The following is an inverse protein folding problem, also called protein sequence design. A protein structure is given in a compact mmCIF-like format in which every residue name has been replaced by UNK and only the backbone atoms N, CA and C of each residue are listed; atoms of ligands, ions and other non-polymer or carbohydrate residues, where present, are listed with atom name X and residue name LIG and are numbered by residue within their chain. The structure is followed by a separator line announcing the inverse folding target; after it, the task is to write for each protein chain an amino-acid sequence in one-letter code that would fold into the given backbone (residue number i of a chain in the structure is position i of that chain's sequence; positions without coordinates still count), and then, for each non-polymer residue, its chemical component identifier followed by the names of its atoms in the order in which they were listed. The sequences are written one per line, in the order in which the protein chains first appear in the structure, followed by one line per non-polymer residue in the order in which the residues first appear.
data_IF_819056973386
#
_entry.id   IF_819056973386
#
_cell.length_a   1.000
_cell.length_b   1.000
_cell.length_c   1.000
_cell.angle_alpha   90.00
_cell.angle_beta   90.00
_cell.angle_gamma   90.00
#
_symmetry.space_group_name_H-M   'P 1'
#
loop_
_entity.id
_entity.type
_entity.pdbx_description
1 polymer ?
#
# COMPACT_ATOMS: atom_id res chain seq x y z
N UNK A 1 -2.51 -2.94 -7.79
CA UNK A 1 -1.26 -2.87 -6.94
C UNK A 1 -0.14 -2.40 -7.91
N UNK A 2 0.59 -1.44 -7.51
CA UNK A 2 1.79 -1.09 -9.10
C UNK A 2 2.93 -0.93 -7.91
N UNK A 3 4.63 -1.45 -8.56
CA UNK A 3 5.97 -1.20 -8.07
C UNK A 3 6.05 0.26 -8.51
N UNK A 4 6.43 0.99 -8.38
CA UNK A 4 7.84 2.21 -8.87
C UNK A 4 8.97 2.42 -8.46
N UNK A 5 9.59 2.72 -9.00
CA UNK A 5 10.90 3.05 -8.74
C UNK A 5 11.54 4.18 -8.60
N UNK A 6 11.76 4.63 -8.06
CA UNK A 6 12.26 6.74 -7.54
C UNK A 6 13.43 6.40 -7.44
N UNK A 7 14.19 7.53 -7.53
CA UNK A 7 15.54 8.41 -6.91
C UNK A 7 15.44 9.16 -5.87
N UNK A 8 15.46 9.18 -4.91
CA UNK A 8 15.80 10.16 -3.70
C UNK A 8 16.76 10.69 -3.13
N UNK A 9 17.42 11.72 -3.49
CA UNK A 9 18.68 12.43 -2.79
C UNK A 9 19.72 11.31 -3.20
N UNK A 10 19.58 10.56 -4.23
CA UNK A 10 20.90 9.97 -5.39
C UNK A 10 20.66 7.89 -4.66
N UNK A 11 20.07 7.92 -3.78
CA UNK A 11 19.25 6.69 -3.43
C UNK A 11 17.92 6.42 -3.83
N UNK A 12 18.25 4.98 -4.72
CA UNK A 12 17.00 4.40 -5.43
C UNK A 12 15.96 3.67 -4.11
N UNK A 13 14.61 3.57 -4.74
CA UNK A 13 13.75 3.48 -3.92
C UNK A 13 12.61 2.63 -4.89
N UNK A 14 12.37 1.43 -4.59
CA UNK A 14 10.90 0.75 -5.14
C UNK A 14 10.35 0.83 -4.00
N UNK A 15 8.87 1.15 -4.18
CA UNK A 15 8.00 1.50 -3.64
C UNK A 15 6.50 0.91 -4.33
N UNK A 16 5.57 -0.03 -3.16
CA UNK A 16 4.70 -1.14 -3.53
C UNK A 16 3.57 -0.55 -3.32
N UNK A 17 2.79 -0.35 -4.01
CA UNK A 17 1.06 0.90 -3.80
C UNK A 17 0.33 -0.43 -4.26
N UNK A 18 -0.34 -0.36 -3.12
CA UNK A 18 -1.98 -1.16 -3.14
C UNK A 18 -2.54 0.05 -3.27
N UNK A 19 -3.43 -0.25 -4.15
CA UNK A 19 -4.98 1.25 -4.34
C UNK A 19 -5.59 0.10 -3.47
N UNK A 20 -6.78 0.81 -2.72
CA UNK A 20 -7.78 0.69 -1.89
C UNK A 20 -9.58 1.33 -2.54
N UNK A 21 -10.13 0.49 -2.36
CA UNK A 21 -11.37 1.74 -2.72
C UNK A 21 -11.41 2.19 -1.40
N UNK A 22 -12.41 3.32 -1.56
CA UNK A 22 -12.76 4.61 -0.91
C UNK A 22 -14.32 4.38 -0.29
N UNK A 23 -14.66 2.99 -0.73
CA UNK A 23 -16.36 3.37 -0.06
C UNK A 23 -16.77 1.91 1.19
N UNK A 24 -17.40 2.56 2.01
CA UNK A 24 -17.50 1.84 2.98
C UNK A 24 -17.77 0.17 3.32
N UNK A 25 -18.40 -0.13 1.89
CA UNK A 25 -19.00 -1.47 1.40
C UNK A 25 -17.37 -2.46 1.43
N UNK A 26 -16.64 -1.65 1.34
CA UNK A 26 -15.08 -2.69 1.25
C UNK A 26 -13.98 -2.77 2.23
N UNK A 27 -14.81 -2.23 3.32
CA UNK A 27 -13.72 -2.04 4.52
C UNK A 27 -13.36 -3.44 5.20
N UNK A 28 -13.81 -4.65 4.65
CA UNK A 28 -12.79 -5.96 4.05
C UNK A 28 -11.43 -5.61 3.32
N UNK A 29 -12.06 -5.34 2.35
CA UNK A 29 -10.72 -5.67 1.26
C UNK A 29 -9.69 -4.42 2.00
N UNK A 30 -9.90 -3.11 2.28
CA UNK A 30 -8.86 -2.18 2.75
C UNK A 30 -8.33 -2.94 3.87
N UNK A 31 -9.15 -3.47 4.73
CA UNK A 31 -8.28 -3.99 6.10
C UNK A 31 -7.26 -4.89 6.02
N UNK A 32 -7.24 -6.06 4.79
CA UNK A 32 -6.64 -6.96 4.27
C UNK A 32 -5.29 -6.32 3.49
N UNK A 33 -5.70 -5.13 2.99
CA UNK A 33 -4.57 -4.84 1.78
C UNK A 33 -3.52 -3.71 3.10
N UNK A 34 -4.17 -3.05 4.00
CA UNK A 34 -3.55 -2.32 5.42
C UNK A 34 -2.40 -3.60 6.18
N UNK A 35 -3.04 -4.79 6.37
CA UNK A 35 -2.44 -5.21 6.99
C UNK A 35 -1.18 -5.72 5.91
N UNK A 36 -1.06 -5.46 4.75
CA UNK A 36 0.48 -5.60 4.20
C UNK A 36 1.20 -4.83 3.90
N UNK A 37 0.82 -3.50 4.64
CA UNK A 37 1.44 -2.42 4.27
C UNK A 37 2.28 -2.08 5.16
N UNK A 38 3.16 -1.11 5.60
CA UNK A 38 3.81 -0.71 6.49
C UNK A 38 3.49 1.10 6.88
N UNK A 39 2.47 1.61 5.65
CA UNK A 39 1.94 2.86 6.27
C UNK A 39 0.97 3.11 4.86
N UNK A 40 0.28 4.18 5.01
CA UNK A 40 -1.05 4.59 4.34
C UNK A 40 -1.13 6.04 4.35
N UNK A 41 -1.25 6.24 2.47
CA UNK A 41 -1.69 7.49 2.36
C UNK A 41 -3.05 8.09 2.78
N UNK A 42 -2.62 8.94 3.57
CA UNK A 42 -4.99 9.26 3.89
C UNK A 42 -4.84 10.47 2.94
N UNK A 43 -5.42 10.27 1.63
CA UNK A 43 -5.94 11.04 0.71
C UNK A 43 -7.42 12.00 1.32
N UNK A 44 -7.53 13.15 1.09
CA UNK A 44 -8.09 14.10 1.67
C UNK A 44 -8.81 15.38 0.61
N UNK A 45 -10.22 15.37 0.21
CA UNK A 45 -10.43 16.00 -0.90
C UNK A 45 -10.02 17.83 0.05
N UNK A 46 -9.58 18.87 -0.74
CA UNK A 46 -9.55 20.11 -0.27
C UNK A 46 -10.81 21.18 -0.64
N UNK A 47 -11.58 20.77 -0.98
CA UNK A 47 -12.92 20.79 -1.67
C UNK A 47 -14.26 20.72 -0.15
N UNK A 48 -14.12 19.04 0.18
CA UNK A 48 -14.91 18.66 1.14
C UNK A 48 -14.51 18.38 2.41
N UNK A 49 -13.42 18.50 2.50
CA UNK A 49 -12.86 18.02 3.91
C UNK A 49 -12.59 17.00 4.44
N UNK A 50 -12.46 16.31 5.59
CA UNK A 50 -12.75 15.09 6.46
C UNK A 50 -14.21 14.82 6.52
N UNK A 51 -14.00 13.83 5.86
CA UNK A 51 -15.48 13.06 5.95
C UNK A 51 -15.44 11.36 6.33
N UNK A 52 -16.57 11.61 6.91
CA UNK A 52 -17.39 10.08 7.81
C UNK A 52 -16.13 8.61 7.14
N UNK A 53 -16.07 8.68 5.93
CA UNK A 53 -15.26 7.69 5.20
C UNK A 53 -13.53 8.03 5.55
N UNK A 54 -13.21 9.50 5.21
CA UNK A 54 -11.74 9.74 5.51
C UNK A 54 -11.48 9.36 7.53
N UNK A 55 -12.30 9.49 8.21
CA UNK A 55 -12.10 8.75 9.28
C UNK A 55 -12.33 7.60 9.91
N UNK A 56 -12.98 6.97 9.08
CA UNK A 56 -13.58 5.34 8.96
C UNK A 56 -11.76 4.70 8.63
N UNK A 57 -11.35 5.05 7.77
CA UNK A 57 -10.13 4.42 6.83
C UNK A 57 -9.04 5.04 7.66
N UNK A 58 -9.05 6.17 8.14
CA UNK A 58 -7.91 6.27 9.21
C UNK A 58 -7.82 5.55 10.44
N UNK A 59 -9.22 5.31 11.35
CA UNK A 59 -8.94 4.54 12.36
C UNK A 59 -8.61 3.25 11.64
N UNK A 60 -9.16 2.58 11.03
CA UNK A 60 -8.57 0.79 10.19
C UNK A 60 -7.13 1.02 10.08
N UNK A 61 -6.36 2.07 9.47
CA UNK A 61 -5.19 2.12 9.72
C UNK A 61 -4.34 2.13 10.63
N UNK A 62 -4.87 2.91 11.22
CA UNK A 62 -4.06 2.65 13.23
C UNK A 62 -4.33 1.62 14.12
N UNK A 63 -5.73 0.89 13.75
CA UNK A 63 -5.68 -0.28 13.93
C UNK A 63 -4.27 -1.37 13.41
N UNK A 64 -3.86 -1.02 12.03
CA UNK A 64 -3.10 -1.83 11.85
C UNK A 64 -1.49 -1.26 12.00
N UNK A 65 -1.55 -0.55 13.44
CA UNK A 65 -0.21 0.29 13.43
C UNK A 65 0.23 0.93 12.40
N UNK A 66 -0.55 2.09 11.37
CA UNK A 66 0.46 2.02 10.10
C UNK A 66 0.80 3.43 10.06
N UNK A 67 2.18 3.73 9.81
CA UNK A 67 2.25 5.11 9.58
C UNK A 67 0.96 5.95 8.50
N UNK A 68 0.90 7.46 9.12
CA UNK A 68 -0.15 8.07 8.26
C UNK A 68 0.28 8.91 7.59
N UNK A 69 0.72 9.38 6.20
CA UNK A 69 0.96 10.40 5.38
C UNK A 69 -0.56 11.04 5.03
N UNK A 70 -0.86 12.45 5.69
CA UNK A 70 -2.13 12.92 4.97
C UNK A 70 -1.24 13.58 3.58
N UNK A 71 -2.50 13.57 2.97
CA UNK A 71 -2.22 14.27 1.45
C UNK A 71 -4.01 15.18 1.26
N UNK A 72 -3.25 16.31 0.97
CA UNK A 72 -4.53 17.12 0.51
C UNK A 72 -4.43 17.48 -0.76
N UNK A 73 -5.58 17.03 -1.20
CA UNK A 73 -5.73 16.70 -2.73
C UNK A 73 -6.84 17.80 -3.83
N UNK A 74 -6.68 17.43 -5.02
CA UNK A 74 -7.66 18.90 -5.64
C UNK A 74 -7.65 20.60 -5.11
N UNK A 75 -6.46 20.59 -4.96
CA UNK A 75 -6.24 22.62 -4.82
C UNK A 75 -6.66 22.91 -5.65
N UNK A 76 -6.64 22.31 -7.30
CA UNK A 76 -7.06 22.82 -8.74
C UNK A 76 -8.58 23.53 -8.49
N UNK A 77 -9.23 23.07 -7.65
CA UNK A 77 -10.67 23.29 -7.56
C UNK A 77 -11.09 24.95 -7.18
N UNK A 78 -11.57 25.53 -7.38
CA UNK A 78 -12.63 26.65 -7.07
C UNK A 78 -12.92 27.14 -5.76
N UNK A 79 -13.75 25.90 -5.16
CA UNK A 79 -13.35 25.66 -3.70
C UNK A 79 -12.64 25.17 -2.95
N UNK A 80 -11.62 24.87 -3.46
CA UNK A 80 -10.71 24.35 -2.39
C UNK A 80 -10.06 25.36 -1.30
N UNK A 81 -10.28 24.51 -0.15
CA UNK A 81 -9.76 25.15 1.15
C UNK A 81 -8.92 24.46 1.83
N UNK A 82 -7.37 24.53 1.20
CA UNK A 82 -6.78 23.94 2.03
C UNK A 82 -5.86 24.01 3.81
N UNK A 83 -5.77 24.66 3.78
CA UNK A 83 -5.56 25.30 5.14
C UNK A 83 -7.00 24.85 6.27
N UNK A 84 -8.44 25.56 5.95
CA UNK A 84 -9.45 24.67 6.94
C UNK A 84 -9.30 23.12 6.97
N UNK A 85 -9.27 22.54 5.58
CA UNK A 85 -9.16 20.67 5.59
C UNK A 85 -7.32 20.77 6.75
N UNK A 86 -6.43 21.05 6.57
CA UNK A 86 -5.09 21.28 7.09
C UNK A 86 -5.79 21.00 9.12
N UNK A 87 -6.34 21.67 9.43
CA UNK A 87 -6.88 22.06 10.66
C UNK A 87 -7.53 20.70 11.08
N UNK A 88 -8.67 20.98 9.45
CA UNK A 88 -9.73 19.00 10.25
C UNK A 88 -8.82 17.66 10.59
N UNK A 89 -7.57 17.80 9.73
CA UNK A 89 -7.01 16.68 9.76
C UNK A 89 -6.02 16.64 11.12
N UNK A 90 -5.98 17.66 11.36
CA UNK A 90 -5.06 18.27 12.96
C UNK A 90 -6.41 17.61 14.04
N UNK A 91 -7.43 18.11 13.66
CA UNK A 91 -8.46 17.83 15.18
C UNK A 91 -8.36 16.11 14.94
N UNK A 92 -8.46 15.64 14.07
CA UNK A 92 -8.52 14.12 13.99
C UNK A 92 -7.13 13.48 14.80
N UNK A 93 -6.24 14.14 15.26
CA UNK A 93 -5.16 13.69 15.84
C UNK A 93 -3.90 13.58 14.82
N UNK A 94 -3.82 13.59 13.47
CA UNK A 94 -2.84 13.45 12.52
C UNK A 94 -1.72 14.69 12.75
N UNK A 95 -0.61 14.67 12.34
CA UNK A 95 0.29 15.72 11.99
C UNK A 95 -0.08 16.37 10.46
N UNK A 96 -0.62 17.07 10.24
CA UNK A 96 -0.27 17.44 9.16
C UNK A 96 0.01 18.67 8.52
N UNK A 97 1.20 19.38 9.36
CA UNK A 97 1.78 20.53 9.08
C UNK A 97 2.73 20.41 7.43
N UNK A 98 3.16 18.97 7.46
CA UNK A 98 3.76 18.93 6.12
C UNK A 98 3.37 18.43 5.15
N UNK A 99 2.13 18.12 5.47
CA UNK A 99 0.91 17.56 4.38
C UNK A 99 0.97 18.17 2.61
N UNK A 100 1.45 17.24 1.85
CA UNK A 100 1.22 17.87 0.62
C UNK A 100 0.23 18.26 0.16
N UNK A 101 0.14 19.52 -0.39
CA UNK A 101 -0.77 19.99 -1.03
C UNK A 101 -0.80 19.68 -2.44
N UNK A 102 -1.56 18.84 -3.08
CA UNK A 102 -1.58 18.10 -4.73
C UNK A 102 -3.12 18.48 -5.33
N UNK A 103 -2.69 18.41 -6.94
CA UNK A 103 -3.37 18.39 -7.62
C UNK A 103 -3.51 16.92 -8.56
N UNK A 104 -3.99 15.80 -8.50
CA UNK A 104 -3.61 14.83 -8.70
C UNK A 104 -4.14 14.32 -10.58
N UNK A 105 -5.08 15.55 -10.62
CA UNK A 105 -5.60 15.94 -12.19
C UNK A 105 -4.68 16.48 -13.15
N UNK A 106 -4.20 17.47 -12.30
CA UNK A 106 -2.87 18.51 -12.90
C UNK A 106 -1.73 18.27 -13.15
N UNK A 107 -1.00 17.44 -11.95
CA UNK A 107 0.10 16.64 -12.08
C UNK A 107 0.96 17.53 -10.63
N UNK A 108 0.17 18.70 -10.45
CA UNK A 108 0.80 19.73 -9.16
C UNK A 108 1.65 18.84 -8.13
N UNK A 109 2.55 19.09 -7.74
CA UNK A 109 3.31 17.93 -6.63
C UNK A 109 3.45 16.71 -6.25
N UNK A 110 2.90 16.23 -7.12
CA UNK A 110 3.13 14.32 -6.76
C UNK A 110 4.42 13.99 -6.15
N UNK A 111 5.55 14.64 -6.59
CA UNK A 111 6.76 14.29 -6.33
C UNK A 111 6.62 14.34 -4.93
N UNK A 112 6.39 15.54 -4.11
CA UNK A 112 6.25 15.38 -2.72
C UNK A 112 5.55 14.56 -1.98
N UNK A 113 4.63 13.83 -2.94
CA UNK A 113 4.10 12.75 -2.18
C UNK A 113 4.76 11.72 -2.06
N UNK A 114 5.49 11.20 -3.15
CA UNK A 114 6.78 10.18 -3.02
C UNK A 114 7.74 10.53 -2.22
N UNK A 115 7.86 11.91 -2.04
CA UNK A 115 9.26 12.47 -0.83
C UNK A 115 9.03 12.09 0.20
N UNK A 116 7.39 12.73 0.66
CA UNK A 116 7.42 12.11 1.75
C UNK A 116 6.65 10.89 2.47
N UNK A 117 6.39 9.64 1.26
CA UNK A 117 5.83 8.73 1.70
C UNK A 117 7.67 8.08 2.39
N UNK A 118 8.98 7.92 1.56
CA UNK A 118 9.93 7.64 1.92
C UNK A 118 10.59 8.48 2.93
N UNK A 119 10.55 10.00 3.06
CA UNK A 119 10.90 10.45 4.61
C UNK A 119 9.77 9.65 6.03
N UNK A 120 8.99 9.11 5.82
CA UNK A 120 7.60 9.29 6.87
C UNK A 120 7.49 7.77 6.95
N UNK A 121 7.19 7.08 6.40
CA UNK A 121 6.89 5.35 5.99
C UNK A 121 8.44 4.35 6.03
N UNK A 122 8.18 3.98 7.02
CA UNK A 122 9.16 2.98 7.60
C UNK A 122 9.54 2.08 6.16
N UNK A 123 11.20 1.20 6.15
CA UNK A 123 11.01 0.58 5.15
C UNK A 123 10.74 -0.80 5.71
N UNK A 124 10.20 -1.65 4.89
CA UNK A 124 9.57 -3.03 4.96
C UNK A 124 11.13 -3.77 6.31
N UNK A 125 10.57 -4.72 7.60
CA UNK A 125 11.41 -5.16 8.00
C UNK A 125 11.39 -6.73 7.95
N UNK A 126 12.55 -7.36 7.32
CA UNK A 126 12.33 -8.91 7.28
C UNK A 126 13.96 -9.37 6.97
N UNK A 127 13.87 -11.08 7.32
CA UNK A 127 15.09 -11.50 7.05
C UNK A 127 15.18 -12.59 5.85
N UNK A 128 15.98 -12.60 4.58
CA UNK A 128 15.84 -12.91 3.33
C UNK A 128 16.35 -14.47 3.69
N UNK A 129 16.96 -14.76 4.91
CA UNK A 129 17.47 -15.86 5.08
C UNK A 129 16.61 -16.52 6.31
N UNK A 130 15.67 -16.27 6.61
CA UNK A 130 15.03 -16.86 7.81
C UNK A 130 13.83 -17.88 6.78
N UNK A 131 13.40 -18.59 7.28
CA UNK A 131 12.09 -19.62 6.83
C UNK A 131 10.54 -18.25 6.30
N UNK A 132 10.52 -19.15 5.16
CA UNK A 132 9.36 -17.80 4.30
C UNK A 132 8.27 -17.37 5.53
N UNK A 133 8.24 -16.51 5.39
CA UNK A 133 6.57 -15.91 5.88
C UNK A 133 6.09 -15.11 5.08
N UNK A 134 4.67 -15.21 4.21
CA UNK A 134 3.79 -14.74 3.85
C UNK A 134 2.66 -14.08 4.38
N UNK A 135 2.08 -12.72 3.83
CA UNK A 135 0.67 -12.62 4.16
C UNK A 135 -0.43 -12.59 2.84
N UNK A 136 -1.25 -13.80 2.90
CA UNK A 136 -2.31 -13.55 1.68
C UNK A 136 -2.96 -12.50 1.93
N UNK A 137 -2.95 -11.22 1.08
CA UNK A 137 -4.50 -10.28 1.44
C UNK A 137 -5.14 -10.14 0.11
N UNK A 138 -5.11 -10.84 -0.87
CA UNK A 138 -5.80 -10.73 -1.57
C UNK A 138 -6.01 -12.48 -2.78
N UNK A 139 -7.34 -12.47 -3.44
CA UNK A 139 -6.67 -13.57 -4.63
C UNK A 139 -7.93 -13.22 -6.08
N UNK A 140 -7.48 -13.37 -6.94
CA UNK A 140 -8.16 -12.84 -8.57
C UNK A 140 -7.97 -14.32 -8.95
N UNK A 141 -9.29 -14.81 -9.33
CA UNK A 141 -9.02 -15.66 -10.88
C UNK A 141 -9.60 -15.52 -11.67
N UNK A 142 -7.93 -16.24 -12.52
CA UNK A 142 -7.77 -16.48 -13.97
C UNK A 142 -8.60 -17.09 -14.67
N UNK A 143 -8.82 -17.06 -15.75
CA UNK A 143 -9.19 -18.44 -16.35
C UNK A 143 -8.31 -18.77 -17.16
N UNK A 144 -7.11 -18.62 -17.43
CA UNK A 144 -6.01 -19.36 -17.67
C UNK A 144 -5.05 -19.41 -16.66
N UNK A 145 -4.86 -18.96 -15.73
CA UNK A 145 -3.70 -19.65 -14.59
C UNK A 145 -3.92 -19.93 -13.35
N UNK A 146 -6.02 -19.85 -13.50
CA UNK A 146 -6.38 -20.38 -12.13
C UNK A 146 -6.20 -19.48 -11.32
N UNK A 147 -6.31 -19.54 -9.58
CA UNK A 147 -6.07 -18.24 -8.55
C UNK A 147 -4.98 -18.34 -8.39
N UNK A 148 -4.78 -16.88 -8.56
CA UNK A 148 -3.78 -16.04 -8.36
C UNK A 148 -3.95 -15.29 -6.94
N UNK A 149 -3.02 -15.58 -6.32
CA UNK A 149 -2.99 -15.11 -4.80
C UNK A 149 -1.83 -13.79 -4.53
N UNK A 150 -2.66 -12.86 -4.04
CA UNK A 150 -1.71 -11.55 -3.97
C UNK A 150 -1.21 -11.63 -2.79
N UNK A 151 0.27 -11.94 -2.18
CA UNK A 151 1.14 -11.52 -1.35
C UNK A 151 2.01 -11.16 -0.88
N UNK A 152 1.91 -10.55 0.16
CA UNK A 152 3.27 -9.81 1.02
C UNK A 152 4.22 -10.50 1.47
N UNK A 153 5.63 -10.85 1.32
CA UNK A 153 6.70 -10.86 1.93
C UNK A 153 7.34 -10.70 3.09
N UNK A 154 7.19 -11.78 4.30
CA UNK A 154 7.43 -10.80 5.32
C UNK A 154 9.32 -11.14 5.95
N UNK A 155 9.12 -12.34 5.80
CA UNK A 155 10.46 -13.29 5.91
C UNK A 155 10.72 -14.23 5.01
N UNK A 156 12.11 -14.61 4.81
CA UNK A 156 12.75 -15.51 3.50
C UNK A 156 12.52 -15.03 2.00
N UNK A 157 12.43 -16.01 1.11
CA UNK A 157 12.23 -16.07 -0.09
C UNK A 157 11.26 -17.02 -0.71
N UNK A 158 10.56 -16.53 -1.67
CA UNK A 158 9.74 -17.73 -2.71
C UNK A 158 10.14 -17.61 -3.96
N UNK A 159 10.17 -18.58 -4.53
CA UNK A 159 10.67 -18.81 -6.16
C UNK A 159 9.68 -19.93 -6.98
N UNK A 160 9.68 -19.76 -7.82
CA UNK A 160 9.23 -21.26 -9.02
C UNK A 160 9.66 -22.28 -8.17
N UNK A 161 8.91 -23.50 -8.08
CA UNK A 161 9.37 -24.83 -7.67
C UNK A 161 9.21 -24.96 -6.38
N UNK A 162 8.91 -23.90 -5.33
CA UNK A 162 9.36 -23.58 -3.73
C UNK A 162 7.93 -24.50 -3.59
N UNK A 163 7.78 -25.29 -2.54
CA UNK A 163 7.02 -25.86 -1.72
C UNK A 163 6.36 -24.95 -0.18
N UNK A 164 5.39 -24.20 -0.53
CA UNK A 164 4.68 -23.92 0.75
C UNK A 164 3.53 -24.75 1.38
N UNK A 165 3.11 -24.02 2.91
CA UNK A 165 2.53 -24.38 3.35
C UNK A 165 1.52 -22.95 3.93
N UNK A 166 -0.14 -23.60 3.49
CA UNK A 166 -0.67 -22.27 4.20
C UNK A 166 -1.37 -23.08 5.60
N UNK A 167 -1.27 -22.16 6.55
CA UNK A 167 -1.37 -21.81 8.25
C UNK A 167 -2.38 -23.06 8.43
N UNK A 168 -3.38 -22.05 7.90
CA UNK A 168 -4.40 -22.98 8.50
C UNK A 168 -4.89 -24.72 8.00
N UNK A 169 -4.04 -24.88 6.55
CA UNK A 169 -3.97 -26.47 6.00
C UNK A 169 -2.91 -26.98 6.25
N UNK A 170 -2.39 -27.06 7.63
CA UNK A 170 -1.15 -27.58 7.88
C UNK A 170 -0.49 -29.30 7.47
N UNK A 171 -1.55 -29.54 6.94
CA UNK A 171 -1.25 -31.13 5.73
C UNK A 171 -1.19 -31.03 4.48
N UNK A 172 -1.41 -29.79 4.28
CA UNK A 172 -0.95 -29.99 2.40
C UNK A 172 -0.32 -29.00 2.11
N UNK A 173 0.76 -29.53 1.05
CA UNK A 173 1.84 -28.86 0.52
C UNK A 173 1.75 -28.52 -0.67
N UNK A 174 1.59 -27.41 -1.04
CA UNK A 174 1.34 -26.61 -2.77
C UNK A 174 2.77 -26.30 -3.50
N UNK A 175 2.89 -26.84 -3.96
CA UNK A 175 3.79 -26.18 -5.14
C UNK A 175 3.84 -24.72 -6.20
N UNK A 176 4.55 -23.91 -5.68
CA UNK A 176 4.31 -22.47 -6.33
C UNK A 176 4.73 -22.61 -7.76
N UNK A 177 3.82 -22.59 -8.76
CA UNK A 177 4.16 -22.65 -9.87
C UNK A 177 4.34 -21.07 -10.92
N UNK A 178 4.30 -20.35 -10.42
CA UNK A 178 4.59 -18.84 -10.93
C UNK A 178 4.98 -17.55 -9.55
N UNK A 179 5.71 -16.74 -9.98
CA UNK A 179 5.89 -15.81 -8.96
C UNK A 179 5.88 -14.62 -9.93
N UNK A 180 5.32 -13.51 -9.58
CA UNK A 180 5.74 -11.99 -10.19
C UNK A 180 5.25 -11.17 -9.02
N UNK A 181 5.24 -9.74 -10.20
CA UNK A 181 4.85 -8.26 -9.56
C UNK A 181 3.98 -7.81 -10.60
N UNK A 182 3.17 -6.55 -10.04
CA UNK A 182 2.80 -5.92 -10.78
C UNK A 182 3.23 -4.41 -11.05
N UNK A 183 3.76 -4.35 -12.35
CA UNK A 183 4.30 -3.05 -12.97
C UNK A 183 4.12 -2.22 -14.33
N UNK A 184 2.83 -1.30 -14.23
CA UNK A 184 1.60 -1.81 -13.79
C UNK A 184 0.98 -2.90 -14.16
N UNK A 185 1.40 -3.81 -15.47
CA UNK A 185 0.74 -4.71 -15.50
C UNK A 185 1.95 -6.03 -15.04
N UNK A 186 0.87 -7.37 -15.20
CA UNK A 186 1.87 -8.14 -14.59
C UNK A 186 3.21 -8.68 -15.55
N UNK A 187 4.31 -9.29 -13.94
CA UNK A 187 5.48 -9.40 -14.43
C UNK A 187 5.88 -10.62 -14.04
N UNK A 188 6.51 -11.63 -14.79
CA UNK A 188 7.45 -12.75 -13.99
C UNK A 188 8.74 -12.43 -13.68
N UNK A 189 8.81 -13.27 -12.41
CA UNK A 189 10.39 -12.74 -11.77
C UNK A 189 10.72 -14.25 -11.00
N UNK A 190 12.00 -14.03 -10.91
CA UNK A 190 12.66 -14.93 -10.64
C UNK A 190 12.29 -15.84 -8.93
N UNK A 191 12.04 -14.81 -8.40
CA UNK A 191 11.92 -14.88 -6.76
C UNK A 191 10.82 -13.61 -6.39
N UNK A 192 10.58 -13.78 -5.15
CA UNK A 192 10.07 -12.69 -4.10
C UNK A 192 11.00 -12.71 -2.88
N UNK A 193 10.95 -12.03 -2.17
CA UNK A 193 12.13 -12.18 -0.91
C UNK A 193 11.40 -11.51 -0.09
N UNK A 194 11.73 -10.92 1.34
CA UNK A 194 11.33 -10.08 2.32
C UNK A 194 11.17 -8.44 1.75
N UNK A 195 9.84 -8.49 2.17
CA UNK A 195 9.74 -6.97 1.87
C UNK A 195 9.07 -6.58 0.37
N UNK A 196 9.35 -7.77 -0.40
CA UNK A 196 8.13 -7.94 -1.76
C UNK A 196 6.67 -8.23 -1.96
N UNK A 197 5.89 -7.20 -2.15
CA UNK A 197 4.63 -7.47 -2.78
C UNK A 197 4.53 -7.89 -4.10
N UNK A 198 3.66 -8.90 -4.43
CA UNK A 198 3.58 -10.04 -5.75
C UNK A 198 2.94 -11.16 -5.38
N UNK A 199 2.54 -11.93 -6.80
CA UNK A 199 1.61 -13.09 -6.72
C UNK A 199 2.05 -13.99 -6.89
#
# INVERSE_FOLDING_TARGET
MCIRDSCYKGENYTLNLIDTPGHVDFNYEVSRSLAACEGALLIVDASQGVEAQTLANCYLALDNDLAIVPVINKIDLPSARPEEVRQEIEEIGLDASRAPLISAKEGINIDKVLESVIEEIPCPKGDENAPLKALIFDCVYDNYKGVLILVRIFDGKVRVGSKIKMFQTKDKVFDVTEVGIFAPEMRQTESLSAGDVGY
#
